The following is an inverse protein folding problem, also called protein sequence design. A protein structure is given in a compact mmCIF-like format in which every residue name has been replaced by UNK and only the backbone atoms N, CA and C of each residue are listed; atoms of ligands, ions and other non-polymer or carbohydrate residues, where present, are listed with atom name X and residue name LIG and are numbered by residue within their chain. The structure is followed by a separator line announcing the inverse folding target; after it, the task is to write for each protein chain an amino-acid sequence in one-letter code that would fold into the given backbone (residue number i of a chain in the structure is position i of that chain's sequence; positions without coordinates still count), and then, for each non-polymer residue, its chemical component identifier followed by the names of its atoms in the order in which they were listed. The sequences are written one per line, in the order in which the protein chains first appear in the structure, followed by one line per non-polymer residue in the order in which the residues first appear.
data_IF_355730841500
#
_entry.id   IF_355730841500
#
_cell.length_a   1.000
_cell.length_b   1.000
_cell.length_c   1.000
_cell.angle_alpha   90.00
_cell.angle_beta   90.00
_cell.angle_gamma   90.00
#
_symmetry.space_group_name_H-M   'P 1'
#
loop_
_entity.id
_entity.type
_entity.pdbx_description
1 polymer ?
#
# COMPACT_ATOMS: atom_id res chain seq x y z
N UNK A 1 -30.27 6.36 -15.09
CA UNK A 1 -29.69 6.02 -13.72
C UNK A 1 -29.50 4.81 -13.98
N UNK A 2 -28.27 3.76 -13.98
CA UNK A 2 -27.83 2.30 -14.25
C UNK A 2 -27.64 2.49 -12.49
N UNK A 3 -28.63 1.29 -12.35
CA UNK A 3 -28.04 0.52 -10.92
C UNK A 3 -27.36 -0.25 -11.31
N UNK A 4 -25.91 0.57 -10.43
CA UNK A 4 -24.77 -0.47 -10.42
C UNK A 4 -25.39 -1.26 -8.89
N UNK A 5 -25.54 -2.63 -9.28
CA UNK A 5 -25.64 -3.59 -8.54
C UNK A 5 -24.10 -3.93 -7.40
N UNK A 6 -24.48 -3.62 -6.45
CA UNK A 6 -23.28 -3.33 -5.66
C UNK A 6 -22.83 -5.29 -5.35
N UNK A 7 -22.58 -5.73 -6.92
CA UNK A 7 -22.03 -7.01 -6.42
C UNK A 7 -21.04 -7.01 -5.29
N UNK A 8 -21.22 -7.95 -4.64
CA UNK A 8 -21.23 -7.90 -2.64
C UNK A 8 -19.32 -7.84 -3.15
N UNK A 9 -19.81 -6.19 -2.35
CA UNK A 9 -18.06 -5.54 -2.42
C UNK A 9 -17.47 -6.21 -1.01
N UNK A 10 -17.15 -7.43 -1.34
CA UNK A 10 -15.92 -8.28 -0.32
C UNK A 10 -14.48 -7.17 0.28
N UNK A 11 -14.73 -7.03 1.34
CA UNK A 11 -13.70 -5.79 1.67
C UNK A 11 -12.64 -6.78 2.41
N UNK A 12 -11.27 -6.79 1.85
CA UNK A 12 -10.30 -7.73 2.77
C UNK A 12 -9.60 -6.57 3.06
N UNK A 13 -9.76 -7.19 5.03
CA UNK A 13 -9.41 -6.87 6.15
C UNK A 13 -7.35 -6.40 5.66
N UNK A 14 -6.99 -5.92 6.22
CA UNK A 14 -5.75 -5.29 6.15
C UNK A 14 -5.02 -5.47 7.71
N UNK A 15 -4.20 -6.33 7.83
CA UNK A 15 -3.56 -6.88 9.23
C UNK A 15 -1.69 -6.26 8.97
N UNK A 16 -1.52 -5.79 10.18
CA UNK A 16 0.11 -5.31 10.36
C UNK A 16 1.08 -6.55 9.95
N UNK A 17 1.82 -6.40 9.03
CA UNK A 17 2.50 -7.56 8.44
C UNK A 17 3.77 -7.56 9.58
N UNK A 18 3.82 -9.00 10.40
CA UNK A 18 5.04 -9.55 10.76
C UNK A 18 6.33 -9.69 9.87
N UNK A 19 5.90 -9.72 8.89
CA UNK A 19 7.73 -9.42 8.10
C UNK A 19 7.87 -8.60 8.12
N UNK A 20 7.19 -7.62 7.68
CA UNK A 20 7.32 -6.15 7.67
C UNK A 20 8.38 -5.69 9.07
N UNK A 21 7.41 -5.49 9.89
CA UNK A 21 8.07 -5.62 11.69
C UNK A 21 9.43 -6.59 11.70
N UNK A 22 9.70 -7.60 11.44
CA UNK A 22 10.98 -8.31 11.50
C UNK A 22 11.91 -7.53 10.73
N UNK A 23 11.32 -7.10 9.06
CA UNK A 23 12.58 -6.67 8.16
C UNK A 23 13.57 -5.28 9.09
N UNK A 24 11.63 -4.47 9.61
CA UNK A 24 12.57 -3.18 10.11
C UNK A 24 13.13 -3.49 11.26
N UNK A 25 13.19 -4.19 11.82
CA UNK A 25 13.98 -4.67 13.56
C UNK A 25 15.65 -5.28 12.63
N UNK A 26 15.34 -6.20 11.90
CA UNK A 26 16.94 -6.52 10.94
C UNK A 26 18.20 -5.25 11.28
N UNK A 27 17.80 -3.95 10.74
CA UNK A 27 18.33 -3.09 10.33
C UNK A 27 19.39 -2.90 11.99
N UNK A 28 18.33 -2.18 12.97
CA UNK A 28 19.22 -2.06 14.52
C UNK A 28 19.66 -3.00 15.05
N UNK A 29 19.65 -4.60 14.58
CA UNK A 29 20.02 -5.34 15.25
C UNK A 29 21.69 -5.32 14.15
N UNK A 30 21.13 -5.20 12.58
CA UNK A 30 22.70 -5.26 11.91
C UNK A 30 23.79 -4.35 12.38
N UNK A 31 23.19 -2.77 12.67
CA UNK A 31 23.65 -1.69 13.29
C UNK A 31 24.42 -1.93 14.58
N UNK A 32 24.00 -2.78 15.49
CA UNK A 32 24.31 -3.20 17.09
C UNK A 32 25.08 -4.11 16.87
N UNK A 33 24.94 -5.05 15.99
CA UNK A 33 26.31 -6.25 15.96
C UNK A 33 27.90 -4.99 15.11
N UNK A 34 27.40 -4.35 14.06
CA UNK A 34 28.89 -3.41 13.81
C UNK A 34 29.29 -2.66 14.64
N UNK A 35 28.24 -2.08 16.02
CA UNK A 35 29.00 -1.53 17.03
C UNK A 35 30.07 -2.12 17.64
N UNK A 36 29.79 -3.45 17.94
CA UNK A 36 30.59 -4.53 18.39
C UNK A 36 32.15 -4.74 18.06
N UNK A 37 31.54 -4.69 16.93
CA UNK A 37 32.79 -5.16 16.04
C UNK A 37 33.81 -4.09 15.58
N UNK A 38 33.53 -2.60 15.94
CA UNK A 38 34.66 -1.52 15.98
C UNK A 38 35.29 -1.28 17.05
N UNK A 39 36.43 -1.36 17.32
CA UNK A 39 37.36 -0.64 18.02
C UNK A 39 36.93 0.99 18.41
N UNK A 40 36.06 0.50 19.70
CA UNK A 40 35.23 1.87 20.12
C UNK A 40 35.37 1.98 22.29
N UNK A 41 35.88 2.78 22.48
CA UNK A 41 35.92 2.79 24.22
C UNK A 41 34.16 2.58 24.88
N UNK A 42 34.24 1.81 25.47
CA UNK A 42 33.01 1.32 26.36
C UNK A 42 32.31 2.53 26.77
N UNK A 43 32.37 3.66 26.91
CA UNK A 43 31.23 4.80 26.67
C UNK A 43 30.64 5.15 25.24
N UNK A 44 31.55 5.24 24.08
CA UNK A 44 31.03 5.64 22.91
C UNK A 44 30.34 4.22 22.33
N UNK A 45 30.38 3.02 23.13
CA UNK A 45 29.95 1.92 22.10
C UNK A 45 28.08 2.15 22.91
N UNK A 46 28.49 2.34 24.51
CA UNK A 46 27.30 2.66 24.88
C UNK A 46 26.10 3.67 24.30
N UNK A 47 26.70 4.82 24.31
CA UNK A 47 26.32 5.93 23.58
C UNK A 47 25.35 5.64 21.92
N UNK A 48 26.20 4.97 21.31
CA UNK A 48 25.71 4.61 20.15
C UNK A 48 24.58 3.56 20.29
N UNK A 49 24.70 2.35 21.02
CA UNK A 49 23.83 1.54 21.48
C UNK A 49 22.50 1.88 21.82
N UNK A 50 22.55 2.57 22.66
CA UNK A 50 21.55 4.06 23.15
C UNK A 50 20.68 4.68 22.39
N UNK A 51 21.58 5.18 21.19
CA UNK A 51 20.67 5.91 20.12
C UNK A 51 20.13 5.18 18.95
N UNK A 52 20.85 4.15 18.67
CA UNK A 52 20.19 2.99 17.73
C UNK A 52 18.88 2.58 18.49
N UNK A 53 18.66 2.42 19.80
CA UNK A 53 17.73 1.71 20.32
C UNK A 53 16.66 2.95 20.64
N UNK A 54 16.98 4.65 21.15
CA UNK A 54 15.89 5.16 20.85
C UNK A 54 15.58 5.41 19.31
N UNK A 55 15.98 5.28 18.51
CA UNK A 55 15.58 5.74 16.77
C UNK A 55 14.97 4.37 16.63
N UNK A 56 15.34 3.26 17.29
CA UNK A 56 14.42 2.07 16.45
C UNK A 56 12.92 1.94 17.42
N UNK A 57 13.11 2.66 19.08
CA UNK A 57 11.31 3.09 19.56
C UNK A 57 10.57 3.90 18.78
N UNK A 58 11.45 5.01 18.22
CA UNK A 58 10.97 6.21 17.83
C UNK A 58 10.36 5.42 16.49
N UNK A 59 10.84 5.30 15.58
CA UNK A 59 10.25 4.26 14.34
C UNK A 59 9.36 3.33 14.61
N UNK A 60 9.42 2.52 15.35
CA UNK A 60 8.49 1.10 15.50
C UNK A 60 6.88 2.38 16.02
N UNK A 61 7.44 3.20 16.82
CA UNK A 61 6.14 4.19 17.46
C UNK A 61 5.37 4.62 15.91
N UNK A 62 6.18 5.40 15.51
CA UNK A 62 5.70 5.98 13.87
C UNK A 62 4.96 4.91 13.26
N UNK A 63 5.60 3.59 12.88
CA UNK A 63 5.04 3.25 11.75
C UNK A 63 3.98 2.41 12.77
N UNK A 64 4.13 2.41 13.91
CA UNK A 64 2.28 1.80 14.95
C UNK A 64 1.29 3.30 14.62
N UNK A 65 2.12 4.39 15.42
CA UNK A 65 1.14 5.29 14.71
C UNK A 65 0.50 5.57 12.96
N UNK A 66 1.45 5.54 12.00
CA UNK A 66 1.26 5.51 10.88
C UNK A 66 -0.36 4.24 10.65
N UNK A 67 0.56 3.34 11.02
CA UNK A 67 -0.79 1.85 10.86
C UNK A 67 -2.15 2.92 11.91
N UNK A 68 -2.54 3.39 12.75
CA UNK A 68 -3.30 3.70 13.40
C UNK A 68 -4.01 4.43 12.50
N UNK A 69 -3.47 5.13 11.49
CA UNK A 69 -4.17 6.20 10.57
C UNK A 69 -4.35 5.28 8.88
N UNK A 70 -4.10 3.82 9.11
CA UNK A 70 -3.89 3.40 7.79
C UNK A 70 -5.02 2.88 7.36
N UNK A 71 -5.10 2.60 5.97
CA UNK A 71 -5.96 1.43 5.10
C UNK A 71 -6.74 0.71 6.44
N UNK A 72 -7.49 -0.16 6.42
CA UNK A 72 -7.95 -0.96 7.39
C UNK A 72 -8.72 -2.32 6.81
N UNK A 73 -9.11 -1.87 5.46
CA UNK A 73 -9.52 -2.57 4.78
C UNK A 73 -9.25 -2.37 2.89
N UNK A 74 -9.44 -2.85 2.07
CA UNK A 74 -9.89 -2.34 0.50
C UNK A 74 -10.42 -3.65 0.18
N UNK A 75 -11.28 -3.43 -1.15
CA UNK A 75 -11.92 -4.03 -1.76
C UNK A 75 -11.23 -3.52 -3.56
N UNK A 76 -10.92 -4.54 -4.52
CA UNK A 76 -10.57 -4.32 -5.85
C UNK A 76 -11.99 -4.84 -6.63
N UNK A 77 -11.89 -4.21 -7.81
CA UNK A 77 -13.22 -4.59 -8.37
C UNK A 77 -12.88 -3.42 -9.97
N UNK A 78 -13.06 -4.42 -11.19
CA UNK A 78 -13.02 -4.31 -12.40
C UNK A 78 -14.11 -3.90 -12.72
N UNK A 79 -14.26 -2.51 -13.14
CA UNK A 79 -14.92 -1.36 -14.15
C UNK A 79 -14.59 -0.75 -15.50
N UNK A 80 -15.77 -1.40 -16.46
CA UNK A 80 -15.53 -1.18 -17.72
C UNK A 80 -16.04 0.85 -18.16
N UNK A 81 -14.91 0.91 -18.15
CA UNK A 81 -15.03 2.52 -18.20
C UNK A 81 -14.83 2.84 -19.83
N UNK A 82 -16.09 3.71 -20.07
CA UNK A 82 -16.16 4.04 -21.51
C UNK A 82 -14.51 5.03 -21.63
N UNK A 83 -14.04 4.74 -23.07
CA UNK A 83 -12.53 5.13 -23.49
C UNK A 83 -12.50 6.96 -23.36
N UNK A 84 -13.50 7.28 -23.84
CA UNK A 84 -13.64 8.83 -24.18
C UNK A 84 -12.83 9.80 -22.51
N UNK A 85 -13.26 9.00 -21.41
CA UNK A 85 -12.57 9.47 -20.24
C UNK A 85 -11.21 9.30 -19.87
N UNK A 86 -10.87 8.06 -20.67
CA UNK A 86 -9.97 7.08 -20.52
C UNK A 86 -8.53 7.87 -21.38
N UNK A 87 -8.73 8.37 -22.20
CA UNK A 87 -7.50 8.86 -23.37
C UNK A 87 -6.28 9.47 -22.08
N UNK A 88 -6.92 10.06 -21.47
CA UNK A 88 -5.32 10.68 -20.23
C UNK A 88 -5.04 9.84 -19.88
N UNK A 89 -5.25 8.24 -19.88
CA UNK A 89 -4.32 7.29 -19.04
C UNK A 89 -3.22 6.08 -19.72
N UNK A 90 -3.49 6.52 -21.21
CA UNK A 90 -2.30 6.01 -21.88
C UNK A 90 -0.96 6.40 -22.24
N UNK A 91 0.04 6.11 -21.57
CA UNK A 91 1.55 6.82 -23.20
C UNK A 91 1.63 5.55 -24.26
N UNK A 92 0.77 5.49 -25.06
CA UNK A 92 1.09 4.69 -26.56
C UNK A 92 -0.02 5.31 -27.47
N UNK A 93 0.17 5.70 -28.03
CA UNK A 93 -0.41 6.50 -29.52
C UNK A 93 -0.81 4.70 -30.25
N UNK A 94 -2.17 4.29 -30.72
CA UNK A 94 -2.15 4.28 -32.24
C UNK A 94 -3.92 5.02 -32.14
N UNK A 95 -3.70 5.73 -33.16
CA UNK A 95 -5.11 5.83 -33.33
C UNK A 95 -5.82 4.69 -34.46
N UNK A 96 -7.01 4.19 -33.68
CA UNK A 96 -7.90 3.63 -34.75
C UNK A 96 -9.41 3.69 -33.89
N UNK A 97 -10.67 4.19 -34.60
CA UNK A 97 -12.00 3.83 -34.33
C UNK A 97 -12.84 2.46 -33.32
N UNK A 98 -12.83 2.27 -32.58
CA UNK A 98 -13.61 1.45 -32.03
C UNK A 98 -13.87 1.62 -30.25
N UNK A 99 -15.15 1.89 -30.00
CA UNK A 99 -15.50 1.90 -28.38
C UNK A 99 -14.64 0.55 -27.68
N UNK A 100 -13.21 0.58 -27.42
CA UNK A 100 -12.48 -0.31 -26.49
C UNK A 100 -12.70 -0.14 -25.35
N UNK A 101 -14.15 -1.05 -24.17
CA UNK A 101 -14.00 -0.90 -23.03
C UNK A 101 -12.83 -1.10 -22.71
N UNK A 102 -12.55 -0.01 -21.62
CA UNK A 102 -10.85 -0.36 -21.38
C UNK A 102 -11.46 -1.22 -20.19
N UNK A 103 -10.78 -1.93 -19.81
CA UNK A 103 -10.79 -2.66 -17.96
C UNK A 103 -10.01 -2.11 -17.18
N UNK A 104 -10.61 -0.97 -16.36
CA UNK A 104 -10.07 -0.28 -15.22
C UNK A 104 -10.77 -0.73 -13.88
N UNK A 105 -8.96 -1.40 -13.30
CA UNK A 105 -9.14 -1.49 -11.84
C UNK A 105 -9.34 -0.34 -11.23
N UNK A 106 -10.50 -0.39 -10.01
CA UNK A 106 -10.71 0.86 -9.11
C UNK A 106 -10.26 -0.54 -7.62
N UNK A 107 -10.36 0.65 -6.86
CA UNK A 107 -10.09 0.74 -5.61
C UNK A 107 -10.67 1.06 -4.38
N UNK A 108 -11.03 0.48 -3.49
CA UNK A 108 -11.98 1.36 -2.70
C UNK A 108 -10.98 0.87 -1.09
N UNK A 109 -11.01 1.85 -0.59
CA UNK A 109 -10.12 2.44 0.41
C UNK A 109 -10.85 2.44 1.74
N UNK A 110 -10.74 1.86 2.89
CA UNK A 110 -11.47 1.99 4.14
C UNK A 110 -10.24 2.52 4.99
N UNK A 111 -10.43 3.94 5.49
CA UNK A 111 -9.46 4.32 6.09
C UNK A 111 -9.75 4.41 8.25
N UNK A 112 -9.02 3.88 9.13
CA UNK A 112 -9.66 4.36 10.15
C UNK A 112 -9.03 5.92 10.58
N UNK A 113 -10.18 6.41 10.87
CA UNK A 113 -9.79 7.74 11.15
C UNK A 113 -9.05 8.19 12.79
N UNK A 114 -8.20 8.67 13.36
CA UNK A 114 -7.90 8.86 14.57
C UNK A 114 -8.66 10.15 15.01
N UNK A 115 -9.89 10.08 15.46
CA UNK A 115 -10.53 10.96 16.12
C UNK A 115 -11.32 9.97 17.04
N UNK A 116 -11.99 10.93 18.32
CA UNK A 116 -12.17 10.18 19.66
C UNK A 116 -13.77 9.18 19.35
N UNK A 117 -14.12 9.24 18.20
CA UNK A 117 -15.50 8.51 17.83
C UNK A 117 -15.55 7.48 16.85
N UNK A 118 -14.25 6.66 16.65
CA UNK A 118 -14.26 5.63 16.44
C UNK A 118 -15.31 5.02 14.83
N UNK A 119 -15.06 6.39 13.75
CA UNK A 119 -15.89 6.22 12.40
C UNK A 119 -14.58 6.24 11.49
N UNK A 120 -15.08 5.00 10.79
CA UNK A 120 -14.50 4.60 9.74
C UNK A 120 -14.83 5.46 8.39
N UNK A 121 -14.25 6.30 7.10
CA UNK A 121 -14.19 6.66 6.21
C UNK A 121 -13.77 5.93 5.19
N UNK A 122 -14.61 5.74 3.89
CA UNK A 122 -14.49 5.22 2.42
C UNK A 122 -14.00 6.20 1.79
N UNK A 123 -13.21 5.73 0.60
CA UNK A 123 -12.54 6.51 -0.55
C UNK A 123 -12.48 5.47 -1.43
N UNK A 124 -13.33 5.98 -3.06
CA UNK A 124 -12.99 5.27 -3.92
C UNK A 124 -11.84 5.95 -4.34
N UNK A 125 -11.01 5.26 -5.16
CA UNK A 125 -9.27 5.60 -5.54
C UNK A 125 -9.12 4.39 -7.25
N UNK A 126 -8.63 5.23 -7.82
CA UNK A 126 -8.32 4.35 -9.06
C UNK A 126 -6.68 3.90 -9.14
N UNK A 127 -6.34 2.66 -9.16
CA UNK A 127 -5.68 1.76 -9.48
C UNK A 127 -4.44 2.14 -10.94
N UNK A 128 -3.62 2.10 -10.74
CA UNK A 128 -2.26 3.05 -11.25
C UNK A 128 -1.41 1.55 -12.10
N UNK A 129 -1.12 1.76 -13.29
CA UNK A 129 -0.69 0.69 -13.87
C UNK A 129 1.09 0.28 -13.39
N UNK A 130 1.00 0.94 -12.43
CA UNK A 130 2.90 0.54 -11.79
C UNK A 130 2.95 -0.08 -10.62
N UNK A 131 1.94 -1.66 -10.54
CA UNK A 131 1.92 -2.10 -9.22
C UNK A 131 2.98 -3.49 -9.80
N UNK A 132 3.30 -3.67 -8.82
CA UNK A 132 4.69 -4.67 -8.64
C UNK A 132 3.73 -5.94 -7.63
N UNK A 133 4.09 -7.52 -8.29
CA UNK A 133 2.88 -8.49 -8.25
C UNK A 133 4.89 -9.48 -7.20
N UNK A 134 4.35 -9.91 -6.38
CA UNK A 134 5.50 -11.09 -6.30
C UNK A 134 4.56 -11.82 -5.48
N UNK A 135 5.49 -13.02 -5.02
CA UNK A 135 5.05 -14.56 -4.52
C UNK A 135 4.93 -14.01 -2.79
N UNK A 136 6.07 -12.89 -2.53
CA UNK A 136 5.91 -12.77 -0.99
C UNK A 136 5.00 -11.00 -0.32
N UNK A 137 5.18 -10.12 -1.46
CA UNK A 137 4.26 -8.91 -1.17
C UNK A 137 4.19 -8.40 -2.85
N UNK A 138 3.13 -7.63 -2.79
CA UNK A 138 2.42 -6.84 -3.85
C UNK A 138 2.23 -5.33 -3.61
N UNK A 139 2.71 -4.47 -4.54
CA UNK A 139 2.75 -2.90 -4.44
C UNK A 139 1.40 -2.18 -5.38
N UNK A 140 0.36 -2.22 -4.73
CA UNK A 140 -0.22 -1.04 -5.75
C UNK A 140 -0.04 0.36 -5.44
N UNK A 141 0.15 0.69 -6.58
CA UNK A 141 0.12 2.17 -6.88
C UNK A 141 -1.36 3.17 -7.55
N UNK A 142 -1.44 3.72 -6.65
CA UNK A 142 -3.03 4.54 -6.55
C UNK A 142 -2.76 6.09 -6.39
N UNK A 143 -4.00 6.66 -6.55
CA UNK A 143 -4.16 8.22 -6.71
C UNK A 143 -5.55 8.38 -6.07
N UNK A 144 -5.31 9.12 -4.80
CA UNK A 144 -6.82 9.65 -4.75
C UNK A 144 -7.39 10.80 -4.94
N UNK A 145 -8.82 10.91 -5.27
CA UNK A 145 -9.85 11.98 -5.50
C UNK A 145 -8.96 13.18 -4.63
N UNK A 146 -8.75 14.43 -5.35
CA UNK A 146 -8.30 15.49 -5.15
C UNK A 146 -6.76 15.70 -4.51
N UNK A 147 -6.16 14.45 -5.10
CA UNK A 147 -4.24 14.10 -5.19
C UNK A 147 -3.67 15.39 -6.34
N UNK A 148 -2.95 16.19 -6.28
CA UNK A 148 -2.38 17.27 -7.25
C UNK A 148 -2.06 16.17 -8.41
N UNK A 149 -1.88 16.91 -9.64
CA UNK A 149 -1.54 16.14 -10.78
C UNK A 149 -0.11 15.44 -10.78
N UNK A 150 0.84 16.16 -10.02
CA UNK A 150 1.82 15.65 -9.89
C UNK A 150 2.35 14.37 -9.32
N UNK A 151 1.30 13.80 -8.81
CA UNK A 151 1.26 12.42 -7.60
C UNK A 151 0.71 11.52 -8.53
N UNK A 152 0.61 11.67 -9.91
CA UNK A 152 0.51 10.75 -10.92
C UNK A 152 2.03 9.94 -11.08
N UNK A 153 2.99 10.93 -10.97
CA UNK A 153 4.03 10.55 -11.23
C UNK A 153 5.30 9.82 -9.61
N UNK A 154 4.28 10.58 -8.59
CA UNK A 154 4.83 9.77 -7.44
C UNK A 154 3.59 9.35 -6.69
N UNK A 155 3.07 8.38 -7.52
CA UNK A 155 1.69 7.88 -6.81
C UNK A 155 1.84 7.26 -5.28
N UNK A 156 0.02 7.22 -4.41
CA UNK A 156 0.40 6.40 -3.02
C UNK A 156 0.71 5.16 -3.40
N UNK A 157 1.45 4.28 -2.62
CA UNK A 157 1.27 2.72 -2.65
C UNK A 157 0.75 2.57 -1.50
N UNK A 158 0.04 1.15 -1.70
CA UNK A 158 0.06 0.42 -0.68
C UNK A 158 0.62 -1.26 -0.68
N UNK A 159 1.37 -0.81 0.03
CA UNK A 159 2.09 -2.28 0.60
C UNK A 159 1.54 -3.53 1.01
N UNK A 160 1.07 -4.68 0.41
CA UNK A 160 0.15 -6.06 0.99
C UNK A 160 1.27 -7.50 0.83
N UNK A 161 1.37 -7.16 2.37
CA UNK A 161 2.51 -8.48 2.46
C UNK A 161 1.69 -10.05 2.37
N UNK A 162 2.06 -10.64 2.40
CA UNK A 162 1.70 -12.48 2.15
C UNK A 162 0.59 -12.70 3.49
N UNK A 163 1.22 -12.15 4.63
CA UNK A 163 0.99 -12.22 5.95
C UNK A 163 0.25 -11.40 6.73
N UNK A 164 0.06 -10.10 5.34
CA UNK A 164 -0.67 -9.00 5.93
C UNK A 164 -2.50 -9.44 5.98
N UNK A 165 -2.82 -10.59 5.11
CA UNK A 165 -4.22 -10.56 4.49
C UNK A 165 -4.38 -12.53 4.72
N UNK A 166 -5.58 -12.74 4.17
CA UNK A 166 -5.78 -14.41 4.13
C UNK A 166 -5.29 -14.87 2.63
N UNK A 167 -4.30 -16.10 3.17
CA UNK A 167 -3.90 -16.54 1.48
C UNK A 167 -4.42 -16.32 0.59
N UNK A 168 -6.05 -17.10 0.38
CA UNK A 168 -7.03 -16.99 -0.63
C UNK A 168 -7.09 -15.79 -0.98
N UNK A 169 -7.07 -14.39 -0.14
CA UNK A 169 -7.65 -13.14 -0.83
C UNK A 169 -5.97 -13.01 -1.31
N UNK A 170 -4.93 -12.87 -0.83
CA UNK A 170 -3.57 -12.72 -1.23
C UNK A 170 -3.15 -12.99 -3.21
N UNK A 171 -3.75 -14.38 -2.89
CA UNK A 171 -3.48 -15.25 -4.01
C UNK A 171 -4.26 -14.66 -5.12
N UNK A 172 -5.96 -14.12 -4.75
CA UNK A 172 -7.09 -13.69 -5.86
C UNK A 172 -6.58 -12.31 -5.81
N UNK A 173 -5.70 -11.38 -5.29
CA UNK A 173 -5.50 -9.91 -5.31
C UNK A 173 -4.48 -10.00 -6.06
N UNK A 174 -2.85 -10.97 -6.02
CA UNK A 174 -2.34 -10.90 -7.35
C UNK A 174 -2.29 -11.41 -8.74
N UNK A 175 -3.89 -12.35 -8.69
CA UNK A 175 -4.48 -12.88 -10.08
C UNK A 175 -4.76 -11.21 -10.57
N UNK A 176 -5.69 -10.83 -9.69
CA UNK A 176 -6.33 -9.42 -10.62
C UNK A 176 -5.28 -8.50 -10.90
N UNK A 177 -4.20 -8.39 -9.77
CA UNK A 177 -3.47 -7.49 -10.46
C UNK A 177 -2.74 -7.84 -11.30
N UNK A 178 -2.35 -9.07 -11.58
CA UNK A 178 -1.39 -9.22 -13.12
C UNK A 178 -1.90 -9.79 -14.35
N UNK A 179 -3.22 -10.01 -14.60
CA UNK A 179 -4.35 -10.21 -15.81
C UNK A 179 -5.28 -8.84 -15.54
N UNK A 180 -5.40 -7.62 -15.29
CA UNK A 180 -6.03 -6.64 -15.62
C UNK A 180 -6.06 -6.04 -16.90
#
# INVERSE_FOLDING_TARGET
MISSQSADLRWITLRPSKANLGLTLLAPVGALAVVFLVDLPDWGRAIIATAVFLVTVIDVYYVRQRNARAISAFSLESRTVDSNVGAAISPQGDAQGGAHLARQLVMRLRFRFPHRAGGMVDAETIVLLRCYVSIYFTSISYVMPGDAVWRRWFPRVLSIWADSIDAEEFRRVRVMLKWR
#
